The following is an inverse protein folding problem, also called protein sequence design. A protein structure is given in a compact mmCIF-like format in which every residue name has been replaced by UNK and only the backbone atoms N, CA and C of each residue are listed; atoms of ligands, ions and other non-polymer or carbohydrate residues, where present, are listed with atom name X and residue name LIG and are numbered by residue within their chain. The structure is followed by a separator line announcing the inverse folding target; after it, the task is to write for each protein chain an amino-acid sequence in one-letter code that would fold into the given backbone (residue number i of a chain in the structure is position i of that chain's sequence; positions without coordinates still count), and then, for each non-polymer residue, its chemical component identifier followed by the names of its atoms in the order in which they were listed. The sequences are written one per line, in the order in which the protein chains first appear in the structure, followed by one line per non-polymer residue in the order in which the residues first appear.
data_IF_296799176404
#
_entry.id   IF_296799176404
#
_cell.length_a   1.000
_cell.length_b   1.000
_cell.length_c   1.000
_cell.angle_alpha   90.00
_cell.angle_beta   90.00
_cell.angle_gamma   90.00
#
_symmetry.space_group_name_H-M   'P 1'
#
loop_
_entity.id
_entity.type
_entity.pdbx_description
1 polymer ?
#
# COMPACT_ATOMS: atom_id res chain seq x y z
N UNK A 1 13.77 12.42 -1.86
CA UNK A 1 12.08 11.80 -1.34
C UNK A 1 12.29 10.21 -2.20
N UNK A 2 12.29 9.74 -1.15
CA UNK A 2 12.25 7.82 -1.15
C UNK A 2 11.14 7.75 -0.48
N UNK A 3 10.13 7.26 -0.59
CA UNK A 3 9.07 6.02 -0.40
C UNK A 3 9.50 4.34 -0.45
N UNK A 4 9.43 3.59 0.76
CA UNK A 4 9.97 2.78 1.45
C UNK A 4 8.54 1.85 2.22
N UNK A 5 8.29 0.59 1.47
CA UNK A 5 7.71 -0.12 2.68
C UNK A 5 8.62 -1.70 2.60
N UNK A 6 8.99 -2.05 3.57
CA UNK A 6 9.51 -3.52 3.81
C UNK A 6 8.64 -4.46 4.51
N UNK A 7 8.56 -6.05 4.19
CA UNK A 7 8.27 -6.61 5.12
C UNK A 7 9.17 -7.96 5.25
N UNK A 8 9.74 -8.10 6.54
CA UNK A 8 10.18 -9.55 6.92
C UNK A 8 9.56 -10.75 7.58
N UNK A 9 9.70 -11.98 6.91
CA UNK A 9 8.77 -12.50 7.35
C UNK A 9 9.96 -14.18 7.20
N UNK A 10 9.54 -15.25 7.98
CA UNK A 10 10.25 -16.71 7.80
C UNK A 10 11.14 -16.72 6.65
N UNK A 11 9.64 -16.89 5.06
CA UNK A 11 10.33 -17.35 4.16
C UNK A 11 10.78 -15.91 2.99
N UNK A 12 11.48 -14.78 4.11
CA UNK A 12 12.29 -13.97 3.16
C UNK A 12 11.41 -12.70 3.60
N UNK A 13 12.59 -11.50 2.83
CA UNK A 13 12.19 -9.92 2.89
C UNK A 13 11.67 -9.54 1.77
N UNK A 14 10.86 -8.87 1.78
CA UNK A 14 9.92 -8.10 0.40
C UNK A 14 9.69 -6.39 0.86
N UNK A 15 10.48 -5.52 -0.32
CA UNK A 15 11.02 -4.46 -0.02
C UNK A 15 9.95 -3.43 -1.44
N UNK A 16 9.31 -3.02 -1.65
CA UNK A 16 8.61 -2.02 -2.31
C UNK A 16 9.38 -0.94 -2.31
N UNK A 17 9.98 -0.15 -3.17
CA UNK A 17 10.13 1.47 -3.34
C UNK A 17 9.33 2.24 -4.20
N UNK A 18 9.29 3.38 -4.09
CA UNK A 18 8.49 4.34 -4.72
C UNK A 18 7.04 3.86 -5.63
N UNK A 19 6.52 2.39 -4.75
CA UNK A 19 5.65 1.53 -5.55
C UNK A 19 5.69 1.21 -6.98
N UNK A 20 7.26 1.41 -7.37
CA UNK A 20 7.18 1.01 -9.36
C UNK A 20 8.52 -0.09 -9.21
N UNK A 21 9.50 -0.30 -7.78
CA UNK A 21 10.46 -1.67 -7.50
C UNK A 21 9.81 -2.63 -6.64
N UNK A 22 10.15 -3.09 -6.65
CA UNK A 22 9.75 -4.16 -5.60
C UNK A 22 11.19 -5.23 -5.80
N UNK A 23 11.68 -5.85 -4.26
CA UNK A 23 12.66 -5.98 -4.65
C UNK A 23 12.73 -7.32 -3.31
N UNK A 24 12.90 -8.92 -3.93
CA UNK A 24 12.53 -9.77 -3.25
C UNK A 24 14.29 -10.55 -2.79
N UNK A 25 13.96 -10.35 -0.91
CA UNK A 25 15.39 -10.93 -1.02
C UNK A 25 15.26 -12.64 -0.04
N UNK A 26 15.96 -13.77 -1.39
CA UNK A 26 15.64 -15.20 -0.64
C UNK A 26 17.16 -15.39 -0.31
N UNK A 27 16.81 -16.83 -0.49
CA UNK A 27 18.46 -17.64 -0.29
C UNK A 27 19.62 -17.55 -1.30
N UNK A 28 19.05 -17.34 -2.53
CA UNK A 28 19.91 -17.52 -3.46
C UNK A 28 20.23 -15.85 -4.06
N UNK A 29 20.11 -15.15 -3.32
CA UNK A 29 20.21 -13.45 -3.58
C UNK A 29 18.91 -12.77 -3.80
N UNK A 30 18.95 -11.48 -4.52
CA UNK A 30 17.77 -10.75 -4.65
C UNK A 30 17.29 -10.74 -6.24
N UNK A 31 16.08 -10.60 -6.12
CA UNK A 31 15.17 -10.59 -7.41
C UNK A 31 14.29 -9.11 -7.32
N UNK A 32 14.62 -8.52 -8.71
CA UNK A 32 13.89 -7.38 -8.42
C UNK A 32 12.95 -7.18 -9.96
N UNK A 33 11.80 -6.63 -9.27
CA UNK A 33 10.97 -6.34 -10.03
C UNK A 33 10.46 -4.53 -10.72
N UNK A 34 10.28 -4.87 -11.76
CA UNK A 34 10.21 -2.93 -12.10
C UNK A 34 8.34 -3.07 -12.56
N UNK A 35 7.46 -2.52 -12.58
CA UNK A 35 6.48 -1.57 -13.04
C UNK A 35 6.80 -0.94 -14.55
N UNK A 36 5.81 -1.80 -15.41
CA UNK A 36 6.23 -1.71 -17.12
C UNK A 36 6.90 0.26 -17.37
N UNK A 37 7.64 0.12 -18.22
CA UNK A 37 7.45 1.50 -18.75
C UNK A 37 6.50 2.50 -19.28
N UNK A 38 5.86 1.71 -19.80
CA UNK A 38 4.35 2.22 -20.36
C UNK A 38 3.45 2.14 -19.38
N UNK A 39 3.54 2.05 -18.25
CA UNK A 39 2.41 2.22 -17.60
C UNK A 39 2.53 3.34 -16.92
N UNK A 40 1.02 3.97 -16.65
CA UNK A 40 0.59 5.36 -16.40
C UNK A 40 1.19 5.50 -15.09
N UNK A 41 1.62 6.69 -14.61
CA UNK A 41 2.17 6.37 -13.10
C UNK A 41 0.71 6.46 -12.10
N UNK A 42 -0.62 7.34 -12.30
CA UNK A 42 -1.71 6.96 -11.31
C UNK A 42 -2.34 5.42 -11.60
N UNK A 43 -1.68 4.64 -12.37
CA UNK A 43 -1.81 2.73 -12.10
C UNK A 43 -0.83 2.59 -11.27
N UNK A 44 0.33 3.07 -11.23
CA UNK A 44 1.87 2.41 -10.35
C UNK A 44 1.39 2.81 -9.04
N UNK A 45 1.14 4.21 -8.87
CA UNK A 45 0.57 4.26 -7.59
C UNK A 45 -0.48 4.38 -6.83
N UNK A 46 -1.57 3.26 -7.45
CA UNK A 46 -2.70 2.78 -7.30
C UNK A 46 -4.19 3.97 -7.32
N UNK A 47 -3.75 5.15 -7.64
CA UNK A 47 -4.65 5.96 -7.87
C UNK A 47 -6.08 5.50 -8.75
N UNK A 48 -5.25 5.57 -9.96
CA UNK A 48 -6.61 4.63 -11.12
C UNK A 48 -7.68 3.50 -10.30
N UNK A 49 -7.06 2.21 -9.77
CA UNK A 49 -7.41 0.94 -9.40
C UNK A 49 -8.55 1.54 -7.83
N UNK A 50 -7.93 2.12 -7.00
CA UNK A 50 -8.57 3.05 -5.94
C UNK A 50 -10.07 3.63 -6.65
N UNK A 51 -9.49 4.62 -7.42
CA UNK A 51 -10.44 5.33 -8.12
C UNK A 51 -11.73 4.70 -8.40
N UNK A 52 -11.40 3.58 -9.01
CA UNK A 52 -12.04 2.48 -10.10
C UNK A 52 -13.17 1.41 -9.03
N UNK A 53 -12.55 1.11 -8.07
CA UNK A 53 -12.78 0.59 -6.83
C UNK A 53 -14.26 1.18 -6.19
N UNK A 54 -13.86 2.60 -5.68
CA UNK A 54 -14.40 3.72 -5.36
C UNK A 54 -16.05 3.27 -6.05
N UNK A 55 -15.68 4.03 -7.14
CA UNK A 55 -17.16 3.80 -8.03
C UNK A 55 -17.79 2.77 -7.97
N UNK A 56 -17.02 1.30 -8.20
CA UNK A 56 -17.72 0.77 -8.36
C UNK A 56 -18.70 -0.03 -7.51
N UNK A 57 -18.22 0.55 -5.77
CA UNK A 57 -19.16 0.36 -5.12
C UNK A 57 -19.94 1.17 -4.53
N UNK A 58 -19.89 1.87 -5.37
CA UNK A 58 -21.37 3.21 -5.35
C UNK A 58 -22.49 2.87 -6.28
N UNK A 59 -21.90 2.19 -7.39
CA UNK A 59 -22.85 1.59 -8.15
C UNK A 59 -23.29 0.57 -8.05
N UNK A 60 -22.83 0.09 -7.31
CA UNK A 60 -23.75 -2.05 -6.62
C UNK A 60 -24.02 -1.24 -5.27
N UNK A 61 -25.47 -1.89 -5.66
CA UNK A 61 -26.56 -1.63 -3.92
C UNK A 61 -25.40 -2.32 -2.76
N UNK A 62 -24.98 -3.67 -2.83
CA UNK A 62 -24.32 -4.48 -2.26
C UNK A 62 -22.89 -4.21 -2.43
N UNK A 63 -22.14 -3.23 -2.70
CA UNK A 63 -21.27 -2.87 -3.06
C UNK A 63 -20.21 -2.22 -1.72
N UNK A 64 -19.65 -2.81 -1.57
CA UNK A 64 -18.22 -3.02 -0.76
C UNK A 64 -16.86 -1.48 -0.98
N UNK A 65 -17.30 -0.72 0.03
CA UNK A 65 -16.21 0.33 0.02
C UNK A 65 -15.11 -0.53 0.00
N UNK A 66 -13.75 -0.27 -0.86
CA UNK A 66 -12.47 -0.33 -0.94
C UNK A 66 -11.98 -0.61 0.20
N UNK A 67 -11.91 0.55 1.18
CA UNK A 67 -11.23 0.91 2.88
C UNK A 67 -12.19 0.54 3.31
N UNK A 68 -12.89 -0.51 3.90
CA UNK A 68 -13.52 -0.94 5.68
C UNK A 68 -13.46 0.74 6.14
N UNK A 69 -14.69 1.17 6.68
CA UNK A 69 -14.64 2.12 7.88
C UNK A 69 -14.01 2.10 8.95
N UNK A 70 -13.78 0.70 9.36
CA UNK A 70 -13.41 0.42 10.69
C UNK A 70 -11.31 0.10 10.67
N UNK A 71 -11.27 -0.13 9.60
CA UNK A 71 -9.67 0.23 9.15
C UNK A 71 -9.36 1.67 9.33
N UNK A 72 -10.33 2.06 8.55
CA UNK A 72 -9.80 4.04 8.94
C UNK A 72 -10.20 4.22 9.97
N UNK A 73 -10.87 3.98 10.78
CA UNK A 73 -10.98 5.00 12.24
C UNK A 73 -9.90 4.45 13.04
N UNK A 74 -9.32 2.85 13.00
CA UNK A 74 -8.34 2.48 13.38
C UNK A 74 -7.07 2.86 13.18
N UNK A 75 -6.59 3.52 12.35
CA UNK A 75 -5.60 3.78 11.41
C UNK A 75 -5.39 5.74 12.19
N UNK A 76 -6.68 6.32 12.23
CA UNK A 76 -6.26 7.61 12.71
C UNK A 76 -6.55 7.24 14.49
N UNK A 77 -7.42 6.59 14.87
CA UNK A 77 -6.95 6.22 16.76
C UNK A 77 -5.44 5.95 16.60
N UNK A 78 -5.04 5.14 16.37
CA UNK A 78 -3.28 4.89 16.07
C UNK A 78 -2.35 6.21 15.97
N UNK A 79 -2.87 6.60 14.89
CA UNK A 79 -2.14 8.21 14.94
C UNK A 79 -2.09 8.93 16.21
N UNK A 80 -3.50 8.97 16.25
CA UNK A 80 -3.60 10.21 18.01
C UNK A 80 -3.21 9.64 18.81
N UNK A 81 -2.95 8.28 19.24
CA UNK A 81 -2.34 7.61 20.30
C UNK A 81 -0.89 7.85 20.62
N UNK A 82 -0.28 7.42 19.07
CA UNK A 82 0.88 8.31 19.10
C UNK A 82 1.57 9.50 19.12
N UNK A 83 0.39 10.77 18.72
CA UNK A 83 0.97 12.31 19.06
C UNK A 83 0.53 12.21 20.35
N UNK A 84 0.07 11.57 21.16
CA UNK A 84 -0.27 12.01 23.01
C UNK A 84 0.70 11.43 23.49
N UNK A 85 1.46 10.37 22.90
CA UNK A 85 2.33 9.83 23.63
C UNK A 85 3.56 10.39 23.31
N UNK A 86 3.76 11.04 22.42
CA UNK A 86 4.75 12.09 22.16
C UNK A 86 4.92 13.62 22.81
N UNK A 87 3.87 13.61 23.05
CA UNK A 87 3.71 14.99 23.98
C UNK A 87 3.66 15.13 25.61
N UNK A 88 3.75 13.58 25.91
CA UNK A 88 3.86 13.42 27.57
C UNK A 88 5.28 13.44 27.97
#
# INVERSE_FOLDING_TARGET
NLEEAQVAAPSGVQRVQNLDQLVVYGRGGATQTFAPDWQPMLTTRGFQPMVQAFVQAVADPEGKNPVSPATSQLAHAVVADLVNQIKA
#
